data_IF_432252209616
#
_entry.id   IF_432252209616
#
_cell.length_a   1.000
_cell.length_b   1.000
_cell.length_c   1.000
_cell.angle_alpha   90.00
_cell.angle_beta   90.00
_cell.angle_gamma   90.00
#
_symmetry.space_group_name_H-M   'P 1'
#
loop_
_entity.id
_entity.type
_entity.pdbx_description
1 polymer ?
#
# COMPACT_ATOMS: atom_id res chain seq x y z
N UNK A 1 -6.84 39.35 -15.88
CA UNK A 1 -6.62 37.91 -16.66
C UNK A 1 -5.77 37.34 -16.67
N UNK A 2 -5.69 36.39 -15.26
CA UNK A 2 -4.72 35.17 -15.47
C UNK A 2 -5.78 34.28 -14.83
N UNK A 3 -5.73 32.73 -15.82
CA UNK A 3 -6.46 31.79 -16.57
C UNK A 3 -6.39 30.76 -14.68
N UNK A 4 -7.67 30.73 -14.49
CA UNK A 4 -8.17 29.58 -13.83
C UNK A 4 -7.60 28.61 -14.41
N UNK A 5 -6.37 28.04 -13.88
CA UNK A 5 -5.93 26.48 -14.33
C UNK A 5 -7.31 25.53 -13.28
N UNK A 6 -8.10 24.96 -14.39
CA UNK A 6 -9.33 23.93 -13.84
C UNK A 6 -8.49 23.22 -13.30
N UNK A 7 -8.44 23.06 -11.58
CA UNK A 7 -8.56 22.16 -11.03
C UNK A 7 -9.49 20.86 -11.61
N UNK A 8 -8.67 20.09 -12.67
CA UNK A 8 -9.23 18.54 -13.40
C UNK A 8 -9.87 17.78 -11.98
N UNK A 9 -11.02 17.69 -12.04
CA UNK A 9 -11.25 16.66 -10.94
C UNK A 9 -11.29 15.43 -10.92
N UNK A 10 -10.37 15.16 -11.69
CA UNK A 10 -9.59 13.63 -11.54
C UNK A 10 -8.41 13.54 -11.55
N UNK A 11 -7.20 14.64 -10.73
CA UNK A 11 -6.27 14.61 -10.31
C UNK A 11 -6.38 14.19 -8.91
N UNK A 12 -7.65 14.44 -8.00
CA UNK A 12 -7.34 13.66 -6.41
C UNK A 12 -7.86 11.94 -6.64
N UNK A 13 -7.99 11.01 -7.28
CA UNK A 13 -8.41 10.00 -7.59
C UNK A 13 -6.97 8.92 -7.53
N UNK A 14 -6.50 9.24 -8.60
CA UNK A 14 -4.66 8.68 -9.23
C UNK A 14 -3.78 9.00 -7.72
N UNK A 15 -3.40 10.22 -7.11
CA UNK A 15 -2.66 10.19 -6.10
C UNK A 15 -3.03 9.36 -4.79
N UNK A 16 -4.88 8.85 -4.95
CA UNK A 16 -4.75 7.93 -3.74
C UNK A 16 -4.56 6.91 -4.28
N UNK A 17 -4.55 6.23 -5.27
CA UNK A 17 -4.84 5.26 -5.95
C UNK A 17 -3.22 4.22 -5.65
N UNK A 18 -2.14 4.84 -5.60
CA UNK A 18 -0.90 4.39 -5.22
C UNK A 18 -0.61 4.75 -3.91
N UNK A 19 -0.90 5.91 -3.63
CA UNK A 19 -0.50 6.40 -2.11
C UNK A 19 -0.95 5.55 -0.90
N UNK A 20 -1.95 5.64 -1.03
CA UNK A 20 -3.04 4.53 0.17
C UNK A 20 -2.72 3.47 0.54
N UNK A 21 -2.25 2.26 -0.32
CA UNK A 21 -1.60 0.84 -0.43
C UNK A 21 -0.24 1.19 -0.06
N UNK A 22 0.68 2.29 -0.37
CA UNK A 22 1.82 2.27 -0.11
C UNK A 22 2.39 2.62 1.34
N UNK A 23 1.43 3.66 2.00
CA UNK A 23 1.07 4.06 3.33
C UNK A 23 0.34 2.61 4.22
N UNK A 24 -0.43 2.09 3.65
CA UNK A 24 -0.83 0.56 4.23
C UNK A 24 0.10 -0.30 4.77
N UNK A 25 1.05 -0.20 3.46
CA UNK A 25 2.44 -1.05 3.31
C UNK A 25 3.54 -0.21 4.44
N UNK A 26 3.04 0.62 4.69
CA UNK A 26 4.20 1.33 5.97
C UNK A 26 4.21 0.90 6.99
N UNK A 27 2.81 0.92 7.21
CA UNK A 27 2.32 0.91 8.51
C UNK A 27 2.25 -0.73 8.68
N UNK A 28 1.94 -1.63 7.82
CA UNK A 28 2.09 -3.16 7.80
C UNK A 28 3.37 -3.51 8.35
N UNK A 29 4.33 -2.64 7.83
CA UNK A 29 6.09 -2.82 7.85
C UNK A 29 5.95 -2.50 9.75
N UNK A 30 5.85 -1.32 9.92
CA UNK A 30 5.73 -1.20 11.45
C UNK A 30 4.92 -2.02 12.50
N UNK A 31 4.01 -2.05 12.09
CA UNK A 31 3.78 -3.23 13.18
C UNK A 31 4.35 -4.32 13.14
N UNK A 32 4.67 -5.05 12.13
CA UNK A 32 5.68 -6.42 11.61
C UNK A 32 6.90 -6.13 12.45
N UNK A 33 7.40 -5.12 12.58
CA UNK A 33 8.70 -4.94 13.18
C UNK A 33 8.89 -4.57 14.67
N UNK A 34 7.66 -3.68 15.29
CA UNK A 34 7.27 -4.18 16.13
C UNK A 34 6.77 -5.32 17.15
N UNK A 35 6.17 -6.14 16.52
CA UNK A 35 6.13 -7.49 17.15
C UNK A 35 7.20 -8.37 16.33
N UNK A 36 8.01 -8.56 15.74
CA UNK A 36 9.02 -8.78 15.04
C UNK A 36 10.16 -8.87 16.24
N UNK A 37 10.15 -7.41 16.55
CA UNK A 37 10.97 -6.83 18.09
C UNK A 37 10.43 -7.69 19.71
N UNK A 38 9.80 -7.83 19.23
CA UNK A 38 9.00 -8.39 20.54
C UNK A 38 9.71 -10.08 20.85
N UNK A 39 8.86 -10.30 19.68
CA UNK A 39 9.32 -12.25 19.90
C UNK A 39 10.74 -12.03 19.68
N UNK A 40 11.42 -11.72 19.23
CA UNK A 40 13.25 -11.48 18.91
C UNK A 40 13.60 -11.04 20.88
N UNK A 41 12.76 -10.20 21.64
CA UNK A 41 13.43 -9.90 22.85
C UNK A 41 12.46 -10.99 23.87
N UNK A 42 11.83 -12.44 23.14
CA UNK A 42 11.90 -13.67 23.80
C UNK A 42 10.26 -13.32 24.44
N UNK A 43 9.21 -12.68 23.81
CA UNK A 43 7.87 -12.80 24.00
C UNK A 43 7.33 -13.26 23.05
N UNK A 44 7.52 -14.59 22.93
CA UNK A 44 6.59 -15.29 22.06
C UNK A 44 5.54 -15.91 22.35
N UNK A 45 4.56 -14.87 22.33
CA UNK A 45 2.96 -14.74 22.51
C UNK A 45 2.39 -15.46 21.48
N UNK A 46 1.32 -16.25 21.55
CA UNK A 46 0.47 -15.80 20.20
C UNK A 46 0.27 -14.49 19.51
N UNK A 47 -0.23 -13.95 20.21
CA UNK A 47 -0.87 -12.13 19.99
C UNK A 47 0.13 -11.67 18.78
N UNK A 48 1.62 -11.92 19.68
CA UNK A 48 2.66 -11.17 18.83
C UNK A 48 2.78 -11.87 17.45
N UNK A 49 2.57 -13.01 17.45
CA UNK A 49 2.67 -14.54 16.05
C UNK A 49 1.75 -13.80 15.07
N UNK A 50 0.59 -13.33 15.78
CA UNK A 50 -0.70 -13.08 14.82
C UNK A 50 -0.94 -11.75 14.61
N UNK A 51 -0.23 -11.00 14.82
CA UNK A 51 0.10 -9.39 14.57
C UNK A 51 1.09 -10.03 13.78
N UNK A 52 1.96 -10.17 13.44
CA UNK A 52 2.76 -10.44 12.63
C UNK A 52 2.11 -11.21 11.19
N UNK A 53 1.46 -11.76 11.34
CA UNK A 53 0.50 -12.80 10.34
C UNK A 53 -0.05 -12.01 9.71
N UNK A 54 -1.12 -11.34 10.49
CA UNK A 54 -2.13 -9.84 10.03
C UNK A 54 -0.90 -8.69 9.22
N UNK A 55 -0.11 -8.08 9.62
CA UNK A 55 0.80 -7.66 9.19
C UNK A 55 1.06 -7.80 7.77
N UNK A 56 1.70 -9.50 7.58
CA UNK A 56 2.55 -10.03 6.51
C UNK A 56 0.99 -10.38 5.56
N UNK A 57 -0.43 -10.28 5.89
CA UNK A 57 -1.41 -10.36 4.97
C UNK A 57 -1.87 -8.62 4.29
N UNK A 58 -1.61 -7.87 5.41
CA UNK A 58 -1.98 -6.58 4.91
C UNK A 58 -1.30 -6.07 3.98
N UNK A 59 0.36 -6.58 3.98
CA UNK A 59 1.08 -5.64 3.29
C UNK A 59 1.01 -6.96 1.66
N UNK A 60 0.82 -8.28 1.70
CA UNK A 60 0.60 -8.91 0.55
C UNK A 60 -0.80 -7.89 -0.08
N UNK A 61 -1.30 -8.07 0.36
CA UNK A 61 -3.11 -7.79 0.42
C UNK A 61 -2.77 -5.82 -0.78
N UNK A 62 -2.11 -5.00 -0.58
CA UNK A 62 -1.89 -3.77 -0.72
C UNK A 62 -0.72 -3.93 -1.75
N UNK A 63 0.35 -5.05 -2.17
CA UNK A 63 1.13 -5.32 -3.29
C UNK A 63 0.54 -5.75 -4.23
N UNK A 64 -0.52 -6.61 -3.75
CA UNK A 64 -1.39 -7.22 -5.22
C UNK A 64 -2.31 -6.02 -5.80
N UNK A 65 -3.12 -4.72 -5.01
CA UNK A 65 -3.53 -4.04 -5.65
C UNK A 65 -2.75 -3.11 -6.57
N UNK A 66 -1.36 -2.43 -6.26
CA UNK A 66 -0.18 -2.15 -6.95
C UNK A 66 0.29 -2.70 -7.96
N UNK A 67 -0.04 -3.99 -8.35
CA UNK A 67 0.58 -5.13 -9.35
C UNK A 67 -0.53 -4.99 -10.18
N UNK A 68 -2.42 -4.72 -9.57
CA UNK A 68 -2.94 -5.17 -10.83
C UNK A 68 -3.24 -3.54 -11.08
N UNK A 69 -2.54 -2.69 -10.62
CA UNK A 69 -2.96 -1.22 -11.45
C UNK A 69 -1.42 -0.70 -12.13
N UNK A 70 -0.27 -1.55 -12.02
CA UNK A 70 0.54 -1.73 -13.03
C UNK A 70 0.15 -2.38 -14.25
N UNK A 71 -0.39 -3.79 -14.05
CA UNK A 71 -1.19 -4.23 -15.42
C UNK A 71 -1.60 -3.65 -16.20
N UNK A 72 -3.19 -2.80 -14.98
CA UNK A 72 -3.87 -1.88 -16.27
C UNK A 72 -3.20 -1.07 -16.46
N UNK A 73 -1.81 -0.50 -16.41
CA UNK A 73 -1.07 0.90 -16.86
C UNK A 73 -0.97 0.16 -18.04
N UNK A 74 -0.09 -1.10 -17.93
CA UNK A 74 0.67 -1.90 -18.84
C UNK A 74 -0.36 -1.81 -20.00
N UNK A 75 -1.58 -2.06 -19.97
CA UNK A 75 -2.47 -2.98 -20.90
C UNK A 75 -3.03 -1.24 -21.58
N UNK A 76 -2.66 -0.40 -20.82
CA UNK A 76 -3.04 0.86 -21.54
C UNK A 76 -2.35 1.64 -22.60
N UNK A 77 -0.70 1.51 -22.31
CA UNK A 77 -0.25 1.57 -22.69
C UNK A 77 0.06 0.99 -24.42
N UNK A 78 -0.13 -0.61 -23.98
CA UNK A 78 0.10 -1.56 -24.87
C UNK A 78 -0.88 -1.14 -26.34
N UNK A 79 -2.20 -0.43 -26.06
CA UNK A 79 -3.06 -0.73 -26.48
C UNK A 79 -3.28 0.67 -27.44
N UNK A 80 -2.56 1.79 -27.23
CA UNK A 80 -2.23 2.72 -27.43
C UNK A 80 -1.06 2.79 -28.31
N UNK A 81 -0.21 1.88 -28.55
CA UNK A 81 1.49 1.38 -29.59
C UNK A 81 0.73 0.91 -31.08
#
# INVERSE_FOLDING_TARGET
>A
MISSVASSPYAYGQLELFEAPKQGMQRAFAQAGEAASRIADGEVTPDNMVDLLESEALAKANAAVLRTADDMIGWLFDEKA
#
